data_IF_584415584945
#
_entry.id   IF_584415584945
#
_cell.length_a   1.000
_cell.length_b   1.000
_cell.length_c   1.000
_cell.angle_alpha   90.00
_cell.angle_beta   90.00
_cell.angle_gamma   90.00
#
_symmetry.space_group_name_H-M   'P 1'
#
loop_
_entity.id
_entity.type
_entity.pdbx_description
1 polymer ?
#
# COMPACT_ATOMS: atom_id res chain seq x y z
N UNK A 1 -25.96 9.04 -2.98
CA UNK A 1 -27.33 8.26 -2.78
C UNK A 1 -28.28 9.21 -4.31
N UNK A 2 -28.55 10.31 -3.63
CA UNK A 2 -30.38 10.77 -4.35
C UNK A 2 -29.82 11.13 -5.79
N UNK A 3 -28.54 10.46 -6.26
CA UNK A 3 -28.50 10.90 -8.02
C UNK A 3 -28.62 10.36 -8.83
N UNK A 4 -28.89 8.89 -8.20
CA UNK A 4 -29.31 7.53 -9.22
C UNK A 4 -30.46 7.74 -10.11
N UNK A 5 -30.24 7.27 -11.43
CA UNK A 5 -31.65 7.81 -12.15
C UNK A 5 -31.95 5.89 -12.70
N UNK A 6 -32.42 6.03 -13.44
CA UNK A 6 -33.08 4.42 -14.01
C UNK A 6 -31.74 3.89 -15.41
N UNK A 7 -31.17 4.80 -15.94
CA UNK A 7 -29.71 4.72 -16.28
C UNK A 7 -28.72 4.42 -16.23
N UNK A 8 -28.89 4.64 -14.81
CA UNK A 8 -27.71 3.88 -13.62
C UNK A 8 -27.46 2.38 -13.44
N UNK A 9 -28.29 1.84 -14.30
CA UNK A 9 -27.83 0.66 -14.41
C UNK A 9 -27.26 0.26 -15.64
N UNK A 10 -26.25 -0.60 -15.62
CA UNK A 10 -25.67 -1.15 -17.23
C UNK A 10 -25.57 -2.24 -16.85
N UNK A 11 -25.18 -3.13 -18.34
CA UNK A 11 -24.70 -4.62 -18.45
C UNK A 11 -23.43 -4.37 -18.68
N UNK A 12 -22.36 -5.19 -18.35
CA UNK A 12 -20.82 -5.46 -18.62
C UNK A 12 -20.90 -6.73 -19.21
N UNK A 13 -20.49 -7.42 -20.28
CA UNK A 13 -19.93 -8.45 -20.92
C UNK A 13 -18.88 -8.11 -20.97
N UNK A 14 -18.01 -9.50 -19.61
CA UNK A 14 -16.63 -9.56 -19.76
C UNK A 14 -16.60 -10.71 -21.02
N UNK A 15 -14.60 -10.69 -20.86
CA UNK A 15 -14.28 -11.39 -22.44
C UNK A 15 -14.99 -12.93 -21.97
N UNK A 16 -15.19 -13.13 -20.79
CA UNK A 16 -15.42 -14.63 -20.54
C UNK A 16 -16.80 -14.68 -20.36
N UNK A 17 -17.42 -14.08 -20.92
CA UNK A 17 -19.08 -14.03 -21.54
C UNK A 17 -19.72 -13.94 -20.61
N UNK A 18 -18.96 -14.28 -19.59
CA UNK A 18 -20.77 -13.53 -17.57
C UNK A 18 -20.79 -12.04 -18.03
N UNK A 19 -22.06 -11.74 -17.51
CA UNK A 19 -22.65 -10.30 -17.44
C UNK A 19 -22.23 -9.59 -16.23
N UNK A 20 -21.47 -8.87 -15.85
CA UNK A 20 -21.58 -8.20 -14.72
C UNK A 20 -22.70 -6.95 -15.06
N UNK A 21 -23.56 -7.05 -13.78
CA UNK A 21 -24.66 -5.73 -13.75
C UNK A 21 -23.59 -4.17 -12.95
N UNK A 22 -23.46 -3.11 -13.42
CA UNK A 22 -22.84 -2.15 -13.26
C UNK A 22 -23.68 -1.13 -12.98
N UNK A 23 -23.38 -0.70 -11.43
CA UNK A 23 -24.14 0.58 -11.36
C UNK A 23 -22.98 1.89 -11.63
N UNK A 24 -23.38 2.74 -12.73
CA UNK A 24 -22.88 4.02 -12.93
C UNK A 24 -23.60 5.12 -12.10
N UNK A 25 -22.76 6.03 -11.66
CA UNK A 25 -22.48 7.28 -10.80
C UNK A 25 -22.20 8.20 -11.29
N UNK A 26 -22.77 9.48 -11.97
CA UNK A 26 -21.88 10.48 -11.91
C UNK A 26 -21.85 11.57 -11.16
N UNK A 27 -21.05 11.43 -10.31
CA UNK A 27 -20.64 12.64 -8.97
C UNK A 27 -20.71 14.09 -9.37
N UNK A 28 -21.22 14.84 -8.83
CA UNK A 28 -21.47 16.44 -8.98
C UNK A 28 -20.10 16.80 -8.73
N UNK A 29 -19.17 16.21 -8.01
CA UNK A 29 -17.83 17.02 -7.87
C UNK A 29 -16.43 16.44 -8.42
N UNK A 30 -16.86 15.33 -9.00
CA UNK A 30 -15.58 15.26 -10.03
C UNK A 30 -16.35 14.93 -12.00
N UNK A 31 -15.69 15.36 -12.69
CA UNK A 31 -15.73 15.11 -13.84
C UNK A 31 -15.79 13.84 -14.95
N UNK A 32 -15.73 13.01 -13.58
CA UNK A 32 -15.80 11.79 -13.79
C UNK A 32 -16.64 10.66 -13.43
N UNK A 33 -16.85 10.15 -14.24
CA UNK A 33 -18.54 8.66 -14.13
C UNK A 33 -17.61 7.58 -12.72
N UNK A 34 -18.24 7.22 -12.52
CA UNK A 34 -18.03 6.61 -11.32
C UNK A 34 -19.09 5.06 -11.61
N UNK A 35 -18.17 3.67 -12.04
CA UNK A 35 -18.57 2.53 -12.35
C UNK A 35 -18.37 1.71 -11.26
N UNK A 36 -19.10 1.09 -10.74
CA UNK A 36 -19.31 0.13 -9.26
C UNK A 36 -19.50 -1.15 -10.01
N UNK A 37 -19.45 -2.58 -9.95
CA UNK A 37 -19.97 -3.70 -9.71
C UNK A 37 -21.64 -3.77 -9.14
N UNK A 38 -21.91 -4.52 -9.32
CA UNK A 38 -23.48 -4.14 -8.45
C UNK A 38 -23.30 -5.50 -8.02
N UNK A 39 -23.71 -6.21 -6.31
CA UNK A 39 -23.53 -6.94 -6.33
C UNK A 39 -25.44 -7.20 -6.68
N UNK A 40 -25.33 -9.26 -6.75
CA UNK A 40 -27.22 -9.58 -7.20
C UNK A 40 -27.97 -8.73 -6.19
N UNK A 41 -28.21 -9.11 -4.98
CA UNK A 41 -28.65 -8.05 -4.05
C UNK A 41 -28.96 -6.95 -3.54
N UNK A 42 -27.58 -6.14 -4.50
CA UNK A 42 -28.37 -4.56 -4.97
C UNK A 42 -29.44 -4.73 -6.23
N UNK A 43 -28.61 -5.11 -6.97
CA UNK A 43 -29.51 -5.38 -8.44
C UNK A 43 -31.02 -5.73 -8.27
N UNK A 44 -31.25 -6.83 -7.41
CA UNK A 44 -32.52 -7.06 -6.81
C UNK A 44 -33.57 -5.96 -6.02
N UNK A 45 -32.96 -5.30 -5.39
CA UNK A 45 -33.27 -3.97 -4.66
C UNK A 45 -33.77 -3.13 -5.80
N UNK A 46 -32.51 -2.81 -6.39
CA UNK A 46 -32.90 -1.82 -7.48
C UNK A 46 -34.38 -1.86 -8.48
N UNK A 47 -34.26 -3.29 -9.09
CA UNK A 47 -35.36 -3.51 -9.66
C UNK A 47 -36.55 -3.64 -9.13
N UNK A 48 -36.87 -4.21 -7.62
CA UNK A 48 -37.91 -3.75 -6.79
C UNK A 48 -38.04 -2.44 -6.77
N UNK A 49 -36.95 -1.26 -6.39
CA UNK A 49 -37.56 -0.03 -6.71
C UNK A 49 -37.74 0.93 -7.98
N UNK A 50 -37.23 0.29 -9.33
CA UNK A 50 -37.66 0.86 -10.63
C UNK A 50 -38.98 -0.07 -10.83
N UNK A 51 -39.52 -0.98 -10.75
CA UNK A 51 -40.98 -1.63 -10.35
C UNK A 51 -42.05 -0.73 -9.81
N UNK A 52 -41.67 -0.78 -8.38
CA UNK A 52 -42.45 0.07 -7.84
C UNK A 52 -42.56 1.40 -7.95
N UNK A 53 -41.54 2.37 -8.47
CA UNK A 53 -41.67 3.91 -8.94
C UNK A 53 -42.50 3.61 -10.76
N UNK A 54 -42.20 2.61 -11.56
CA UNK A 54 -43.49 2.29 -13.03
C UNK A 54 -44.65 2.75 -12.66
N UNK A 55 -44.98 1.33 -10.90
CA UNK A 55 -46.42 1.53 -11.09
C UNK A 55 -47.39 0.58 -12.15
N UNK A 56 -48.31 0.95 -12.98
CA UNK A 56 -48.95 0.88 -13.68
C UNK A 56 -48.29 1.46 -15.33
N UNK A 57 -47.29 2.08 -15.33
CA UNK A 57 -46.69 2.83 -16.47
C UNK A 57 -45.59 2.00 -16.95
N UNK A 58 -44.85 2.13 -18.21
CA UNK A 58 -44.08 1.30 -18.68
C UNK A 58 -42.62 2.50 -18.07
N UNK A 59 -42.81 3.31 -17.81
CA UNK A 59 -41.21 3.88 -17.64
C UNK A 59 -41.19 4.61 -16.31
N UNK A 60 -40.40 5.09 -15.52
CA UNK A 60 -39.86 6.21 -14.56
C UNK A 60 -40.49 7.21 -14.68
N UNK A 61 -41.46 7.96 -13.27
CA UNK A 61 -41.66 9.52 -14.04
C UNK A 61 -40.33 10.13 -13.83
N UNK A 62 -40.84 11.62 -14.89
CA UNK A 62 -39.19 12.46 -15.08
C UNK A 62 -39.70 13.37 -13.71
N UNK A 63 -38.45 13.77 -13.15
CA UNK A 63 -38.46 14.55 -12.49
C UNK A 63 -37.51 15.53 -12.39
N UNK A 64 -37.29 16.97 -11.82
CA UNK A 64 -36.49 18.18 -11.75
C UNK A 64 -35.90 17.73 -10.67
N UNK A 65 -34.31 17.98 -10.13
CA UNK A 65 -34.06 17.94 -8.85
C UNK A 65 -32.85 19.05 -8.44
N UNK A 66 -33.08 19.78 -7.28
CA UNK A 66 -32.64 20.90 -7.25
C UNK A 66 -30.97 20.46 -6.70
N UNK A 67 -30.36 21.00 -7.48
CA UNK A 67 -28.72 20.28 -7.05
C UNK A 67 -28.34 21.78 -5.95
N UNK A 68 -27.91 21.12 -4.54
CA UNK A 68 -27.60 22.32 -3.43
C UNK A 68 -26.56 23.26 -3.70
N UNK A 69 -25.25 22.70 -4.35
CA UNK A 69 -23.89 22.52 -4.60
C UNK A 69 -24.13 24.39 -5.85
N UNK A 70 -24.93 23.54 -7.12
CA UNK A 70 -25.04 24.92 -8.20
C UNK A 70 -25.82 25.36 -7.61
N UNK A 71 -26.80 25.45 -6.92
CA UNK A 71 -28.29 26.18 -6.92
C UNK A 71 -29.12 26.44 -8.00
N UNK A 72 -28.95 25.54 -8.28
CA UNK A 72 -30.12 25.26 -9.85
C UNK A 72 -30.82 23.84 -10.25
N UNK A 73 -31.81 23.81 -10.70
CA UNK A 73 -32.96 23.06 -10.89
C UNK A 73 -32.08 22.13 -12.07
N UNK A 74 -31.63 21.05 -12.55
CA UNK A 74 -31.40 20.12 -13.26
C UNK A 74 -32.32 19.81 -14.43
N UNK A 75 -32.47 19.45 -15.62
CA UNK A 75 -32.78 18.66 -16.35
C UNK A 75 -34.13 17.62 -15.60
N UNK A 76 -34.92 17.43 -16.20
CA UNK A 76 -36.43 16.53 -15.51
C UNK A 76 -35.62 15.17 -16.00
N UNK A 77 -35.28 14.14 -15.20
CA UNK A 77 -34.34 12.59 -15.03
C UNK A 77 -35.25 11.93 -14.71
N UNK A 78 -34.95 10.87 -14.82
CA UNK A 78 -35.99 9.31 -14.34
C UNK A 78 -35.12 9.13 -12.84
N UNK A 79 -35.25 10.10 -12.01
CA UNK A 79 -34.51 9.89 -10.74
C UNK A 79 -35.22 8.35 -9.85
N UNK A 80 -34.46 7.36 -9.13
CA UNK A 80 -34.87 6.00 -8.61
C UNK A 80 -35.59 6.61 -7.57
N UNK A 81 -35.23 7.70 -6.90
CA UNK A 81 -35.56 7.91 -5.43
C UNK A 81 -36.71 9.13 -5.47
N UNK A 82 -37.64 8.66 -5.95
CA UNK A 82 -38.67 9.44 -5.67
C UNK A 82 -39.98 9.14 -4.36
N UNK A 83 -40.34 10.44 -3.99
CA UNK A 83 -41.55 10.13 -2.99
C UNK A 83 -42.78 10.82 -3.07
N UNK A 84 -44.51 10.31 -2.75
CA UNK A 84 -45.43 11.10 -2.34
C UNK A 84 -45.05 12.42 -1.93
N UNK A 85 -45.16 13.95 -1.46
CA UNK A 85 -45.43 14.80 -0.67
C UNK A 85 -46.37 16.06 -1.09
N UNK A 86 -47.10 16.48 -0.56
CA UNK A 86 -48.25 16.83 -0.56
C UNK A 86 -48.64 16.78 -2.01
N UNK A 87 -49.31 15.79 -2.27
CA UNK A 87 -50.23 15.47 -3.62
C UNK A 87 -49.21 15.72 -4.94
N UNK A 88 -47.84 15.80 -4.77
CA UNK A 88 -46.83 15.95 -5.64
C UNK A 88 -46.05 14.65 -6.14
N UNK A 89 -45.40 14.18 -6.77
CA UNK A 89 -44.50 13.29 -6.84
C UNK A 89 -42.35 14.33 -6.95
N UNK A 90 -41.85 13.66 -5.91
CA UNK A 90 -40.61 14.81 -6.29
C UNK A 90 -40.17 13.87 -5.54
N UNK A 91 -38.59 13.91 -5.62
CA UNK A 91 -37.36 13.93 -5.69
C UNK A 91 -36.68 13.68 -4.08
N UNK A 92 -36.29 12.22 -3.28
CA UNK A 92 -36.53 12.34 -1.66
C UNK A 92 -35.54 13.53 -1.95
N UNK A 93 -35.62 14.10 -0.81
CA UNK A 93 -34.33 15.39 -0.31
C UNK A 93 -33.76 14.54 0.77
N UNK A 94 -32.14 15.02 0.86
CA UNK A 94 -31.10 14.39 1.45
C UNK A 94 -31.16 14.44 2.99
N UNK A 95 -31.90 15.34 3.60
CA UNK A 95 -32.98 15.39 5.12
C UNK A 95 -33.72 14.12 5.27
N UNK A 96 -34.72 14.09 4.28
CA UNK A 96 -35.44 13.15 4.27
C UNK A 96 -34.77 11.32 4.41
N UNK A 97 -33.68 11.76 3.84
CA UNK A 97 -32.96 10.14 3.30
C UNK A 97 -32.35 9.91 5.23
N UNK A 98 -31.70 11.12 6.17
CA UNK A 98 -31.01 11.09 7.16
C UNK A 98 -32.31 10.91 8.24
N UNK A 99 -33.67 10.96 8.03
CA UNK A 99 -34.94 11.22 8.70
C UNK A 99 -35.29 9.22 9.00
N UNK A 100 -35.08 8.70 7.12
CA UNK A 100 -35.20 7.50 7.06
C UNK A 100 -34.46 6.49 7.89
N UNK A 101 -33.14 6.76 7.80
CA UNK A 101 -31.71 6.58 8.54
C UNK A 101 -31.92 6.09 9.85
N UNK A 102 -32.17 6.96 10.24
CA UNK A 102 -32.48 7.78 11.60
C UNK A 102 -33.76 6.55 12.49
N UNK A 103 -35.01 6.74 11.71
CA UNK A 103 -36.00 5.85 11.91
C UNK A 103 -35.77 4.71 11.62
N UNK A 104 -35.25 3.67 10.73
CA UNK A 104 -34.56 2.93 10.24
C UNK A 104 -33.97 1.88 11.68
N UNK A 105 -32.81 2.62 12.00
CA UNK A 105 -31.83 2.91 13.06
C UNK A 105 -32.65 2.54 14.51
N UNK A 106 -33.53 3.38 14.98
CA UNK A 106 -34.66 3.35 16.03
C UNK A 106 -35.29 2.16 15.71
N UNK A 107 -35.77 1.28 14.77
CA UNK A 107 -36.86 0.05 14.54
C UNK A 107 -35.97 -0.97 14.84
N UNK A 108 -34.67 -1.12 14.71
CA UNK A 108 -33.82 -2.12 14.80
C UNK A 108 -33.40 -2.19 15.93
N UNK A 109 -33.47 -1.34 16.86
CA UNK A 109 -32.97 -1.09 18.04
C UNK A 109 -31.47 -1.01 18.27
N UNK A 110 -30.82 -0.19 17.08
CA UNK A 110 -29.56 -0.01 16.90
C UNK A 110 -28.83 1.10 18.53
N UNK A 111 -28.19 0.97 19.30
CA UNK A 111 -27.54 1.45 19.97
C UNK A 111 -25.74 1.33 20.84
N UNK A 112 -25.69 2.45 21.44
CA UNK A 112 -24.19 2.48 21.24
C UNK A 112 -23.94 1.79 22.85
N UNK A 113 -22.57 1.80 22.95
CA UNK A 113 -22.36 1.34 24.56
C UNK A 113 -23.00 2.05 25.58
N UNK A 114 -23.46 2.89 25.73
CA UNK A 114 -24.08 3.63 26.53
C UNK A 114 -26.00 3.58 26.90
N UNK A 115 -26.02 2.48 25.66
CA UNK A 115 -27.42 2.80 25.51
C UNK A 115 -28.22 3.55 24.52
N UNK A 116 -27.17 4.76 24.17
CA UNK A 116 -28.19 6.09 23.62
C UNK A 116 -28.57 5.59 22.12
N UNK A 117 -29.62 5.43 21.09
CA UNK A 117 -30.03 5.24 19.80
C UNK A 117 -28.78 5.92 19.23
N UNK A 118 -28.38 4.64 18.14
CA UNK A 118 -27.39 5.72 17.01
C UNK A 118 -27.96 6.10 16.04
N UNK A 119 -27.11 7.51 15.22
CA UNK A 119 -27.69 8.35 14.46
C UNK A 119 -26.72 8.03 12.77
N UNK A 120 -27.34 7.30 12.24
CA UNK A 120 -26.23 6.94 10.89
C UNK A 120 -26.90 8.64 10.00
N UNK A 121 -25.55 8.73 9.53
CA UNK A 121 -25.62 9.87 8.11
C UNK A 121 -25.19 8.73 6.97
N UNK A 122 -25.69 9.36 6.46
CA UNK A 122 -25.01 8.86 4.64
C UNK A 122 -23.51 8.81 4.36
N UNK A 123 -22.59 9.27 5.11
CA UNK A 123 -21.37 9.44 5.29
C UNK A 123 -20.88 8.50 6.23
N UNK A 124 -21.66 7.67 6.89
CA UNK A 124 -21.35 6.85 7.85
C UNK A 124 -21.28 5.24 6.97
N UNK A 125 -22.46 5.52 6.62
CA UNK A 125 -22.48 3.98 5.56
C UNK A 125 -21.38 4.13 4.33
N UNK A 126 -21.00 5.43 3.75
CA UNK A 126 -19.69 5.45 3.35
C UNK A 126 -18.46 5.41 3.75
N UNK A 127 -18.49 5.51 5.13
CA UNK A 127 -17.37 4.93 5.58
C UNK A 127 -17.32 3.80 6.25
N UNK A 128 -18.32 2.65 6.60
CA UNK A 128 -18.50 1.48 6.95
C UNK A 128 -18.19 0.60 5.54
N UNK A 129 -18.51 0.86 4.12
CA UNK A 129 -18.35 0.73 2.96
C UNK A 129 -17.02 0.69 2.57
N UNK A 130 -16.06 1.37 2.92
CA UNK A 130 -14.84 1.42 2.81
C UNK A 130 -13.87 1.10 3.40
N UNK A 131 -13.95 0.66 4.77
CA UNK A 131 -13.01 0.17 6.14
C UNK A 131 -13.79 -1.49 5.67
N UNK A 132 -14.57 -1.63 5.07
CA UNK A 132 -15.23 -3.33 5.22
C UNK A 132 -14.31 -3.87 3.60
N UNK A 133 -14.35 -2.65 2.62
CA UNK A 133 -14.18 -3.11 1.47
C UNK A 133 -12.44 -3.72 1.36
N UNK A 134 -11.65 -2.22 1.93
CA UNK A 134 -10.18 -2.60 2.24
C UNK A 134 -10.00 -3.64 3.14
N UNK A 135 -10.39 -4.11 4.15
CA UNK A 135 -10.54 -5.05 4.92
C UNK A 135 -10.39 -6.55 4.40
N UNK A 136 -11.85 -6.47 3.52
CA UNK A 136 -11.53 -7.86 2.26
C UNK A 136 -10.70 -7.91 1.54
N UNK A 137 -9.70 -7.23 1.25
CA UNK A 137 -8.57 -7.42 0.75
C UNK A 137 -8.67 -6.58 -0.42
N UNK A 138 -9.18 -5.69 -0.75
CA UNK A 138 -9.27 -4.83 -2.07
C UNK A 138 -8.31 -3.52 -1.69
N UNK A 139 -7.32 -3.78 -2.64
CA UNK A 139 -6.56 -2.71 -2.65
C UNK A 139 -6.75 -1.12 -2.35
N UNK A 140 -6.11 -0.34 -1.38
CA UNK A 140 -6.95 0.63 -1.15
C UNK A 140 -6.66 1.65 -1.96
N UNK A 141 -6.23 1.62 -3.25
CA UNK A 141 -6.21 2.52 -4.83
C UNK A 141 -7.09 2.60 -5.38
N UNK A 142 -7.73 1.23 -5.42
CA UNK A 142 -8.63 0.56 -5.93
C UNK A 142 -10.21 0.91 -5.43
N UNK A 143 -10.06 1.20 -4.13
CA UNK A 143 -11.07 1.56 -3.13
C UNK A 143 -10.92 2.81 -2.93
N UNK A 144 -9.98 3.84 -3.15
CA UNK A 144 -10.03 5.29 -3.39
C UNK A 144 -11.22 5.40 -4.70
N UNK A 145 -10.66 4.82 -5.60
CA UNK A 145 -11.06 5.57 -7.30
C UNK A 145 -12.20 4.87 -6.93
N UNK A 146 -13.07 3.32 -6.15
CA UNK A 146 -14.83 3.08 -6.01
C UNK A 146 -15.53 4.31 -5.43
N UNK A 147 -14.88 5.17 -4.39
CA UNK A 147 -15.63 6.06 -3.76
C UNK A 147 -15.21 7.40 -4.52
N UNK A 148 -14.78 7.76 -5.65
CA UNK A 148 -14.07 8.84 -6.24
C UNK A 148 -13.61 10.11 -5.34
N UNK A 149 -12.55 9.43 -4.77
CA UNK A 149 -11.76 10.18 -4.21
C UNK A 149 -10.34 10.86 -4.92
N UNK A 150 -10.24 11.79 -5.18
CA UNK A 150 -9.14 12.42 -5.92
C UNK A 150 -7.92 12.06 -4.77
N UNK A 151 -7.81 12.15 -3.76
CA UNK A 151 -6.47 12.50 -2.99
C UNK A 151 -6.95 10.38 -2.26
N UNK A 152 -5.76 9.71 -2.39
CA UNK A 152 -5.78 8.65 -0.87
C UNK A 152 -5.79 8.91 0.12
N UNK A 153 -5.23 10.30 0.43
CA UNK A 153 -5.24 10.34 2.17
C UNK A 153 -6.49 10.81 2.29
N UNK A 154 -7.77 11.02 1.69
CA UNK A 154 -9.20 10.83 2.03
C UNK A 154 -9.33 9.58 2.21
N UNK A 155 -8.99 8.39 1.56
CA UNK A 155 -9.51 6.98 1.27
C UNK A 155 -9.41 6.41 3.49
N UNK A 156 -7.34 7.06 3.08
CA UNK A 156 -6.57 6.06 4.41
C UNK A 156 -7.68 6.66 5.83
N UNK A 157 -7.98 8.07 5.95
CA UNK A 157 -8.97 8.47 6.90
C UNK A 157 -10.13 7.20 7.35
N UNK A 158 -10.15 6.76 5.95
CA UNK A 158 -11.36 5.41 6.97
C UNK A 158 -10.71 4.29 7.14
N UNK A 159 -9.36 4.16 7.07
CA UNK A 159 -8.98 2.80 7.21
C UNK A 159 -8.33 2.48 8.90
N UNK A 160 -9.95 2.57 9.25
CA UNK A 160 -9.49 2.25 11.03
C UNK A 160 -8.37 0.98 10.91
N UNK A 161 -7.43 0.84 11.16
CA UNK A 161 -6.40 -0.22 11.14
C UNK A 161 -6.36 -1.26 12.47
N UNK A 162 -7.18 -2.32 12.16
CA UNK A 162 -7.02 -2.70 13.49
C UNK A 162 -5.76 -4.12 13.09
N UNK A 163 -5.04 -4.30 14.18
CA UNK A 163 -3.70 -4.92 14.64
C UNK A 163 -3.72 -6.54 13.77
N UNK A 164 -4.92 -7.01 13.86
CA UNK A 164 -5.85 -8.31 13.55
C UNK A 164 -5.01 -8.34 12.03
N UNK A 165 -5.93 -7.50 11.35
CA UNK A 165 -5.93 -7.16 9.85
C UNK A 165 -5.14 -7.27 8.95
N UNK A 166 -4.14 -6.19 9.92
CA UNK A 166 -2.61 -6.24 9.35
C UNK A 166 -1.89 -7.41 9.47
N UNK A 167 -2.56 -7.87 10.21
CA UNK A 167 -1.53 -9.79 10.93
C UNK A 167 -1.86 -10.36 9.20
N UNK A 168 -3.44 -10.71 9.33
CA UNK A 168 -3.99 -10.90 8.83
C UNK A 168 -3.67 -10.83 6.93
N UNK A 169 -3.71 -9.82 6.35
CA UNK A 169 -3.18 -8.80 4.79
C UNK A 169 -1.97 -9.07 5.22
N UNK A 170 -0.71 -9.57 5.69
CA UNK A 170 0.84 -9.56 5.57
C UNK A 170 0.33 -11.28 5.36
N UNK A 171 0.31 -11.89 6.24
CA UNK A 171 0.24 -13.21 5.84
C UNK A 171 -0.53 -13.95 5.15
N UNK A 172 -1.46 -13.30 4.48
CA UNK A 172 -1.95 -13.58 2.58
C UNK A 172 -1.29 -13.08 1.80
N UNK A 173 -0.08 -12.16 1.81
CA UNK A 173 0.60 -11.57 1.22
C UNK A 173 1.87 -12.50 1.18
N UNK A 174 2.42 -13.10 2.34
CA UNK A 174 2.95 -14.15 2.20
C UNK A 174 3.11 -15.53 1.64
N UNK A 175 1.81 -15.46 2.16
CA UNK A 175 1.39 -16.68 1.20
C UNK A 175 1.01 -16.87 -0.11
N UNK A 176 0.51 -15.82 -0.34
CA UNK A 176 0.69 -16.14 -1.90
C UNK A 176 1.88 -15.79 -2.73
N UNK A 177 3.17 -15.25 -2.15
CA UNK A 177 4.31 -15.39 -2.69
C UNK A 177 4.53 -16.94 -2.72
N UNK A 178 4.26 -17.30 -1.70
CA UNK A 178 4.91 -19.00 -1.08
C UNK A 178 4.26 -19.78 -2.16
N UNK A 179 3.41 -19.62 -2.52
CA UNK A 179 2.32 -20.28 -4.06
C UNK A 179 3.00 -19.80 -5.49
N UNK A 180 3.26 -18.88 -5.24
CA UNK A 180 4.49 -18.52 -6.56
C UNK A 180 5.96 -19.09 -6.43
N UNK A 181 7.04 -19.02 -5.70
CA UNK A 181 7.65 -19.71 -5.81
C UNK A 181 7.76 -21.24 -6.43
N UNK A 182 8.79 -21.43 -7.38
CA UNK A 182 9.17 -22.75 -7.64
C UNK A 182 9.97 -23.56 -6.91
N UNK A 183 8.97 -24.71 -6.99
CA UNK A 183 9.34 -26.32 -6.13
C UNK A 183 10.67 -26.75 -5.68
N UNK A 184 11.03 -25.90 -7.00
CA UNK A 184 13.33 -26.15 -7.00
C UNK A 184 13.95 -25.26 -5.58
N UNK A 185 12.95 -24.51 -4.95
CA UNK A 185 13.75 -23.48 -3.93
C UNK A 185 13.30 -24.15 -2.55
N UNK A 186 12.57 -25.39 -2.69
CA UNK A 186 12.34 -25.95 -1.65
C UNK A 186 13.29 -27.47 -1.60
N UNK A 187 13.63 -28.03 -2.35
CA UNK A 187 15.00 -28.90 -2.78
C UNK A 187 15.62 -28.81 -1.53
N UNK A 188 16.02 -30.03 -0.93
CA UNK A 188 17.02 -30.08 0.16
C UNK A 188 18.55 -30.29 -1.03
N UNK A 189 19.34 -29.49 -0.37
CA UNK A 189 20.64 -29.01 -1.29
C UNK A 189 21.36 -30.40 -1.64
N UNK A 190 21.76 -30.60 -2.75
CA UNK A 190 22.88 -31.68 -2.44
C UNK A 190 24.07 -31.04 -1.98
N UNK A 191 24.90 -32.65 -1.55
CA UNK A 191 26.06 -32.43 -0.33
C UNK A 191 27.21 -31.45 -1.42
N UNK A 192 27.49 -31.27 -2.68
CA UNK A 192 28.14 -30.17 -3.65
C UNK A 192 27.37 -29.20 -3.17
N UNK A 193 26.31 -28.47 -2.83
CA UNK A 193 25.77 -27.80 -3.14
C UNK A 193 26.07 -26.82 -1.11
N UNK A 194 25.72 -27.67 -0.62
CA UNK A 194 25.94 -27.61 1.00
C UNK A 194 27.61 -27.33 0.95
N UNK A 195 28.67 -28.14 0.46
CA UNK A 195 30.27 -27.91 0.35
C UNK A 195 30.47 -26.17 0.02
N UNK A 196 29.82 -25.71 -1.80
CA UNK A 196 30.34 -24.89 -2.20
C UNK A 196 30.07 -23.67 -1.14
N UNK A 197 28.13 -24.20 -0.87
CA UNK A 197 27.97 -23.03 0.42
C UNK A 197 29.02 -22.70 1.45
N UNK A 198 29.46 -23.42 2.44
CA UNK A 198 30.33 -23.45 3.12
C UNK A 198 31.75 -22.61 2.75
N UNK A 199 32.03 -23.34 1.67
CA UNK A 199 33.72 -22.95 0.83
C UNK A 199 33.47 -21.37 0.70
N UNK A 200 32.47 -20.47 0.08
CA UNK A 200 32.23 -19.69 -0.42
C UNK A 200 32.71 -18.47 1.22
N UNK A 201 31.71 -19.07 2.23
CA UNK A 201 32.30 -18.24 3.45
C UNK A 201 33.78 -18.41 3.83
N UNK A 202 34.16 -19.50 3.62
CA UNK A 202 35.43 -19.54 3.83
C UNK A 202 36.82 -18.77 2.90
N UNK A 203 36.39 -19.01 1.61
CA UNK A 203 37.43 -18.42 0.56
C UNK A 203 37.24 -16.49 0.22
N UNK A 204 35.47 -16.13 1.32
CA UNK A 204 35.85 -14.87 1.49
C UNK A 204 36.28 -14.23 2.51
N UNK A 205 37.35 -14.85 3.44
CA UNK A 205 38.54 -14.44 4.41
C UNK A 205 39.45 -13.45 3.40
N UNK A 206 39.68 -12.21 3.55
CA UNK A 206 40.32 -10.98 2.75
C UNK A 206 41.43 -10.69 4.29
N UNK A 207 42.28 -10.16 3.15
CA UNK A 207 43.35 -9.62 4.42
C UNK A 207 43.15 -8.57 4.95
N UNK A 208 42.01 -7.85 5.00
CA UNK A 208 41.70 -6.76 6.09
C UNK A 208 40.30 -7.36 6.67
N UNK A 209 39.90 -8.18 6.93
CA UNK A 209 38.74 -9.28 7.32
C UNK A 209 37.93 -9.71 6.43
N UNK A 210 36.97 -9.91 6.49
CA UNK A 210 35.41 -10.66 6.20
C UNK A 210 35.01 -9.80 5.02
N UNK A 211 34.31 -10.37 3.88
CA UNK A 211 33.87 -10.13 2.87
C UNK A 211 32.47 -11.08 3.28
N UNK A 212 31.23 -10.07 3.51
CA UNK A 212 29.61 -10.27 4.25
C UNK A 212 28.73 -10.13 2.77
N UNK A 213 29.21 -10.55 1.96
CA UNK A 213 28.62 -10.51 0.24
C UNK A 213 27.68 -11.56 0.31
N UNK A 214 26.97 -11.94 0.52
CA UNK A 214 25.69 -12.90 0.28
C UNK A 214 26.28 -14.15 -0.67
N UNK A 215 26.08 -15.60 -0.41
CA UNK A 215 26.14 -16.26 -1.64
C UNK A 215 25.55 -16.32 -2.74
N UNK A 216 26.01 -16.38 -3.67
CA UNK A 216 24.93 -16.56 -5.29
C UNK A 216 25.27 -15.33 -5.72
N UNK A 217 25.70 -14.00 -4.88
CA UNK A 217 26.39 -12.12 -5.96
C UNK A 217 27.54 -12.79 -6.26
N UNK A 218 27.53 -11.83 -7.33
CA UNK A 218 28.81 -12.41 -8.13
C UNK A 218 29.37 -10.80 -7.87
N UNK A 219 31.12 -11.36 -7.67
CA UNK A 219 31.97 -9.73 -6.96
C UNK A 219 32.86 -9.60 -8.07
N UNK A 220 32.21 -8.16 -8.81
CA UNK A 220 33.38 -7.58 -9.98
C UNK A 220 34.98 -7.29 -9.90
N UNK A 221 34.94 -6.98 -8.84
CA UNK A 221 36.27 -6.01 -8.99
C UNK A 221 37.12 -7.22 -7.52
N UNK A 222 36.98 -8.68 -7.89
CA UNK A 222 37.52 -9.56 -6.70
C UNK A 222 39.05 -8.91 -6.22
N UNK A 223 39.23 -8.97 -4.69
CA UNK A 223 40.44 -8.33 -3.73
C UNK A 223 40.20 -7.16 -3.95
N UNK A 224 39.37 -6.16 -4.42
CA UNK A 224 39.82 -4.29 -4.41
C UNK A 224 38.89 -4.01 -3.03
N UNK A 225 39.03 -5.25 -2.31
CA UNK A 225 38.08 -4.96 -0.88
C UNK A 225 37.82 -3.49 0.20
N UNK A 226 39.44 -2.61 0.26
CA UNK A 226 39.12 -1.47 0.57
C UNK A 226 38.08 -0.60 0.28
N UNK A 227 37.92 -0.69 -0.97
CA UNK A 227 36.56 0.47 -1.31
C UNK A 227 34.95 -0.13 -1.26
N UNK A 228 35.25 -1.61 -0.79
CA UNK A 228 34.06 -2.43 -0.86
C UNK A 228 32.93 -1.99 0.36
N UNK A 229 31.91 -2.25 0.30
CA UNK A 229 31.00 -1.50 1.43
C UNK A 229 30.92 -2.64 2.23
N UNK A 230 30.82 -4.17 1.37
CA UNK A 230 30.76 -5.52 2.43
C UNK A 230 32.03 -6.09 2.58
N UNK A 231 33.07 -5.31 3.10
CA UNK A 231 34.06 -5.66 3.90
C UNK A 231 33.73 -5.30 5.15
N UNK A 232 33.85 -6.25 5.93
CA UNK A 232 33.87 -5.85 7.11
C UNK A 232 35.34 -6.12 8.10
N UNK A 233 35.87 -5.09 8.51
CA UNK A 233 37.10 -4.66 8.90
C UNK A 233 37.39 -5.77 10.00
N UNK A 234 38.34 -6.82 10.01
CA UNK A 234 39.18 -6.94 11.31
C UNK A 234 39.41 -5.89 12.14
N UNK A 235 39.21 -5.92 13.49
CA UNK A 235 40.16 -4.58 14.25
C UNK A 235 41.33 -5.00 14.11
N UNK A 236 42.36 -6.30 14.63
CA UNK A 236 43.41 -6.48 13.96
C UNK A 236 44.42 -6.73 13.07
N UNK A 237 43.15 -5.94 12.01
CA UNK A 237 43.85 -5.98 10.56
C UNK A 237 44.49 -4.21 11.11
N UNK A 238 43.60 -3.91 11.13
CA UNK A 238 43.45 -1.91 11.40
C UNK A 238 45.29 -1.39 10.76
N UNK A 239 46.26 -2.25 11.75
CA UNK A 239 47.85 -1.60 11.38
C UNK A 239 47.95 -1.72 9.60
N UNK A 240 47.13 -2.45 9.17
CA UNK A 240 47.31 -2.71 7.82
C UNK A 240 46.66 -2.03 6.74
N UNK A 241 45.59 -1.68 7.02
CA UNK A 241 44.78 -0.68 6.79
C UNK A 241 45.51 0.70 6.90
N UNK A 242 45.95 1.52 8.14
CA UNK A 242 46.76 2.67 7.81
C UNK A 242 48.25 2.55 7.17
N UNK A 243 48.55 1.20 7.12
CA UNK A 243 49.78 0.88 5.88
C UNK A 243 49.43 1.42 4.40
N UNK A 244 48.37 1.00 4.46
CA UNK A 244 47.33 0.84 2.65
C UNK A 244 47.31 2.16 2.88
N UNK A 245 46.77 3.06 3.42
CA UNK A 245 46.45 4.44 4.23
C UNK A 245 47.91 5.44 3.57
N UNK A 246 48.56 5.39 4.10
CA UNK A 246 50.68 5.92 3.59
C UNK A 246 50.47 5.42 2.40
N UNK A 247 50.66 4.54 1.92
CA UNK A 247 51.07 4.08 0.54
C UNK A 247 50.08 4.71 -0.39
N UNK A 248 49.02 4.95 -0.28
CA UNK A 248 47.71 5.62 -1.23
C UNK A 248 47.77 7.30 -0.92
N UNK A 249 48.45 7.75 -0.08
CA UNK A 249 49.04 8.83 0.00
C UNK A 249 50.07 9.61 -0.69
N UNK A 250 50.92 8.61 -0.47
CA UNK A 250 52.63 8.61 -1.32
C UNK A 250 52.21 8.54 -2.92
N UNK A 251 51.59 7.52 -3.23
CA UNK A 251 51.21 7.28 -4.73
C UNK A 251 50.41 8.73 -5.46
N UNK A 252 49.07 9.51 -4.20
CA UNK A 252 48.73 10.38 -4.31
C UNK A 252 49.71 11.58 -4.80
N UNK A 253 50.84 11.64 -4.02
CA UNK A 253 51.71 12.73 -3.86
C UNK A 253 52.30 12.84 -5.31
N UNK A 254 52.60 11.69 -6.15
CA UNK A 254 53.54 11.24 -6.87
C UNK A 254 52.40 11.89 -8.18
N UNK A 255 51.19 10.73 -8.24
CA UNK A 255 50.08 11.42 -9.24
C UNK A 255 50.04 12.77 -9.22
N UNK A 256 49.71 13.48 -8.36
CA UNK A 256 49.58 15.12 -8.34
C UNK A 256 50.90 15.79 -9.49
N UNK A 257 52.12 15.16 -8.96
CA UNK A 257 53.11 16.02 -9.32
C UNK A 257 53.16 15.92 -11.12
N UNK A 258 52.96 14.34 -11.24
CA UNK A 258 53.07 13.89 -12.64
C UNK A 258 51.57 14.53 -13.64
N UNK A 259 50.61 15.10 -12.95
CA UNK A 259 49.54 15.17 -13.34
C UNK A 259 48.48 14.33 -14.01
N UNK A 260 48.53 12.93 -13.47
CA UNK A 260 47.56 11.96 -14.08
C UNK A 260 46.42 11.82 -12.79
N UNK A 261 45.74 13.03 -13.80
CA UNK A 261 43.92 13.27 -13.15
C UNK A 261 43.29 12.23 -12.73
N UNK A 262 43.26 11.03 -13.74
CA UNK A 262 42.55 10.02 -13.39
C UNK A 262 43.12 8.88 -12.00
N UNK A 263 44.31 9.11 -11.84
CA UNK A 263 44.62 8.23 -11.26
C UNK A 263 44.65 9.23 -9.61
N UNK A 264 44.91 10.74 -9.77
CA UNK A 264 44.49 11.30 -8.55
C UNK A 264 43.04 11.23 -7.96
N UNK A 265 42.03 11.23 -8.94
CA UNK A 265 40.60 11.24 -8.75
C UNK A 265 40.38 9.84 -8.03
N UNK A 266 40.87 8.43 -8.52
CA UNK A 266 40.91 7.22 -8.05
C UNK A 266 41.50 7.19 -6.83
N UNK A 267 42.80 7.39 -6.60
CA UNK A 267 43.44 7.19 -5.00
C UNK A 267 42.77 8.55 -4.10
N UNK A 268 42.27 9.67 -4.25
CA UNK A 268 41.09 10.48 -3.54
C UNK A 268 40.19 9.47 -3.31
N UNK A 269 39.36 8.93 -4.07
CA UNK A 269 38.53 7.74 -3.70
C UNK A 269 39.05 6.75 -2.61
N UNK A 270 39.64 5.79 -3.04
CA UNK A 270 40.26 5.18 -2.56
C UNK A 270 40.63 5.67 -0.48
N UNK A 271 41.14 7.03 -0.39
CA UNK A 271 41.10 7.70 0.38
C UNK A 271 39.63 7.81 1.37
N UNK A 272 38.93 8.46 0.90
CA UNK A 272 37.72 8.14 1.91
C UNK A 272 37.23 7.02 1.78
N UNK A 273 36.98 5.97 1.32
CA UNK A 273 36.68 4.93 1.26
C UNK A 273 37.69 3.92 2.98
N UNK A 274 38.77 4.54 3.24
CA UNK A 274 40.04 4.27 4.02
C UNK A 274 39.49 4.79 5.37
N UNK A 275 38.97 6.12 5.10
CA UNK A 275 38.38 7.31 6.00
C UNK A 275 37.27 6.22 7.22
N UNK A 276 36.31 5.71 6.31
CA UNK A 276 34.88 5.60 6.72
C UNK A 276 34.99 4.06 7.50
N UNK A 277 36.18 2.91 6.74
CA UNK A 277 36.47 2.19 7.51
C UNK A 277 37.19 2.14 8.69
N UNK A 278 37.81 3.06 9.01
CA UNK A 278 38.32 3.91 10.11
C UNK A 278 37.28 3.98 11.22
N UNK A 279 36.48 4.54 10.31
CA UNK A 279 35.30 5.21 11.16
C UNK A 279 34.50 4.16 11.62
N UNK A 280 34.58 3.33 11.02
CA UNK A 280 34.02 2.08 11.39
C UNK A 280 34.38 1.02 12.40
N UNK A 281 35.28 1.10 12.52
CA UNK A 281 36.49 0.17 13.34
C UNK A 281 36.32 1.14 14.89
N UNK A 282 36.21 2.32 15.16
CA UNK A 282 36.26 2.99 15.91
C UNK A 282 35.05 2.74 16.62
N UNK A 283 33.50 2.68 15.83
CA UNK A 283 32.13 2.83 16.60
C UNK A 283 32.44 0.79 16.98
N UNK A 284 32.67 0.21 16.00
CA UNK A 284 33.28 -1.27 16.90
C UNK A 284 33.78 -1.68 18.15
N UNK A 285 34.40 -0.63 18.48
CA UNK A 285 35.51 -0.91 19.55
C UNK A 285 34.55 0.11 21.36
N UNK A 286 34.19 1.29 20.42
CA UNK A 286 33.14 1.61 21.37
C UNK A 286 31.80 0.71 21.80
N UNK A 287 31.47 0.14 21.12
CA UNK A 287 30.12 -0.78 20.76
C UNK A 287 30.71 -2.19 22.10
N UNK A 288 32.04 -2.74 21.37
CA UNK A 288 32.71 -3.99 22.30
C UNK A 288 33.02 -3.33 23.63
N UNK A 289 33.52 -2.12 24.13
CA UNK A 289 33.42 -1.38 25.21
C UNK A 289 32.22 -1.25 26.25
N UNK A 290 31.60 -1.04 25.53
CA UNK A 290 29.97 -0.95 26.13
C UNK A 290 29.42 -2.56 26.50
N UNK A 291 29.68 -3.15 25.54
CA UNK A 291 28.94 -4.70 25.59
C UNK A 291 30.02 -5.68 26.71
N UNK A 292 30.88 -5.33 27.13
CA UNK A 292 31.33 -6.19 28.47
C UNK A 292 30.91 -5.49 29.47
N UNK A 293 30.20 -4.43 29.85
CA UNK A 293 29.14 -4.31 30.82
C UNK A 293 27.64 -5.12 30.86
N UNK A 294 27.39 -5.20 29.82
CA UNK A 294 26.47 -5.73 29.39
C UNK A 294 26.25 -7.14 29.30
N UNK A 295 26.99 -8.04 29.60
CA UNK A 295 27.42 -9.47 29.47
C UNK A 295 27.31 -9.92 30.90
N UNK A 296 27.71 -8.79 31.92
CA UNK A 296 27.21 -9.11 33.53
C UNK A 296 26.02 -9.10 33.83
N UNK A 297 24.81 -8.76 33.25
CA UNK A 297 23.37 -8.73 33.70
C UNK A 297 22.35 -9.67 33.33
N UNK A 298 22.99 -11.29 32.61
CA UNK A 298 22.53 -12.62 32.39
C UNK A 298 22.83 -13.14 32.85
N UNK A 299 23.34 -13.61 33.98
CA UNK A 299 23.55 -14.51 35.10
C UNK A 299 22.63 -14.74 35.93
#
# INVERSE_FOLDING_TARGET
>A
MTLLTHLSLRQYQAPTGETVPLLQISPPKTDRELVIPADPDLVAVLARIIRRMKGTGERVPLLTRYDGYERVFGPPMPHLFQCPSQHRLQVISPNRIREFLTEHALRAGIVDVDGTPLRFTPHDFRRIFSTETVNGGLPIHIAAKLLGHLDLNTTQAYVAVYPEEVIRHYRQFVDRRRTHRPSEEYREPSDTEWQDFRDHFSLRKVALGTCDRPYGTPCQHENACVRCPMLRLDLAQEPRLLEIETNTRQRLGEAQRMQWLGEVAGLQESLRHIAEKKQQAGRMRAQASHGEAGVASLG
#
